data_IF_026001235233
#
_entry.id   IF_026001235233
#
_cell.length_a   1.000
_cell.length_b   1.000
_cell.length_c   1.000
_cell.angle_alpha   90.00
_cell.angle_beta   90.00
_cell.angle_gamma   90.00
#
_symmetry.space_group_name_H-M   'P 1'
#
loop_
_entity.id
_entity.type
_entity.pdbx_description
1 polymer ?
#
# COMPACT_ATOMS: atom_id res chain seq x y z
N UNK A 1 37.78 -15.95 12.81
CA UNK A 1 37.22 -14.80 13.06
C UNK A 1 35.80 -14.83 12.54
N UNK A 2 35.25 -14.65 13.20
CA UNK A 2 33.37 -15.39 13.05
C UNK A 2 32.93 -13.57 12.94
N UNK A 3 32.28 -13.03 11.67
CA UNK A 3 31.59 -11.92 11.52
C UNK A 3 30.41 -11.72 12.47
N UNK A 4 29.99 -11.09 13.57
CA UNK A 4 28.83 -11.11 14.02
C UNK A 4 27.96 -10.55 12.71
N UNK A 5 26.99 -11.10 12.36
CA UNK A 5 26.23 -10.91 11.47
C UNK A 5 25.21 -10.41 12.25
N UNK A 6 24.64 -9.19 13.23
CA UNK A 6 24.20 -7.86 13.76
C UNK A 6 22.67 -8.57 13.53
N UNK A 7 21.95 -9.51 14.02
CA UNK A 7 20.68 -9.31 13.41
C UNK A 7 19.71 -8.15 13.30
N UNK A 8 19.54 -7.64 11.74
CA UNK A 8 19.13 -6.68 11.73
C UNK A 8 17.16 -7.32 11.81
N UNK A 9 16.91 -7.13 13.31
CA UNK A 9 15.07 -7.14 13.40
C UNK A 9 14.39 -6.83 12.52
N UNK A 10 14.03 -7.72 11.84
CA UNK A 10 13.13 -7.37 10.78
C UNK A 10 11.83 -6.38 10.97
N UNK A 11 11.37 -5.52 10.09
CA UNK A 11 10.73 -4.25 9.48
C UNK A 11 9.17 -4.57 10.17
N UNK A 12 8.66 -4.12 9.99
CA UNK A 12 7.19 -3.90 10.32
C UNK A 12 6.47 -3.02 9.13
N UNK A 13 6.17 -3.97 8.08
CA UNK A 13 5.61 -3.29 6.50
C UNK A 13 4.19 -3.68 6.69
N UNK A 14 3.24 -2.49 6.39
CA UNK A 14 1.87 -2.46 5.94
C UNK A 14 2.06 -2.94 4.38
N UNK A 15 0.99 -3.80 3.82
CA UNK A 15 1.24 -3.93 2.08
C UNK A 15 -0.37 -3.44 2.25
N UNK A 16 -0.54 -2.91 1.41
CA UNK A 16 -1.83 -1.53 0.60
C UNK A 16 -2.15 -2.15 -0.75
N UNK A 17 -2.63 -3.66 -0.71
CA UNK A 17 -2.85 -3.93 -2.58
C UNK A 17 -4.19 -4.78 -2.35
N UNK A 18 -4.10 -5.40 -3.57
CA UNK A 18 -5.39 -6.74 -3.91
C UNK A 18 -4.30 -8.32 -3.27
N UNK A 19 -5.66 -8.99 -3.21
CA UNK A 19 -5.25 -9.90 -2.64
C UNK A 19 -5.94 -11.05 -3.69
N UNK A 20 -5.37 -11.75 -4.78
CA UNK A 20 -5.68 -12.50 -5.66
C UNK A 20 -6.05 -13.92 -4.65
N UNK A 21 -6.94 -15.11 -5.19
CA UNK A 21 -7.68 -16.17 -4.64
C UNK A 21 -6.75 -17.19 -5.95
N UNK A 22 -6.56 -16.73 -7.11
CA UNK A 22 -5.59 -17.32 -8.12
C UNK A 22 -4.61 -16.24 -8.87
N UNK A 23 -3.80 -17.47 -8.42
CA UNK A 23 -2.23 -16.27 -8.93
C UNK A 23 -1.17 -16.27 -7.53
N UNK A 24 -0.65 -15.47 -8.05
CA UNK A 24 0.89 -15.24 -7.31
C UNK A 24 1.04 -13.67 -7.28
N UNK A 25 0.22 -12.68 -7.44
CA UNK A 25 0.94 -11.54 -7.37
C UNK A 25 0.13 -10.86 -6.15
N UNK A 26 0.49 -9.24 -6.23
CA UNK A 26 0.00 -8.10 -5.33
C UNK A 26 0.16 -8.75 -3.83
N UNK A 27 -0.55 -8.96 -3.09
CA UNK A 27 -1.00 -9.56 -1.77
C UNK A 27 0.08 -10.87 -1.47
N UNK A 28 -0.67 -11.58 -2.57
CA UNK A 28 -0.27 -13.34 -2.49
C UNK A 28 1.06 -13.71 -2.69
N UNK A 29 1.69 -12.58 -3.60
CA UNK A 29 3.25 -13.09 -3.58
C UNK A 29 4.33 -11.88 -2.53
N UNK A 30 3.35 -10.54 -2.67
CA UNK A 30 4.67 -10.00 -1.45
C UNK A 30 5.09 -10.18 0.11
N UNK A 31 3.97 -11.01 0.47
CA UNK A 31 3.63 -11.66 1.87
C UNK A 31 4.86 -13.00 2.17
N UNK A 32 5.04 -13.42 1.24
CA UNK A 32 5.88 -15.13 1.59
C UNK A 32 7.12 -14.64 1.80
N UNK A 33 7.52 -13.31 0.36
CA UNK A 33 8.69 -12.88 -0.30
C UNK A 33 9.27 -12.40 1.07
N UNK A 34 8.30 -10.91 1.55
CA UNK A 34 9.16 -10.44 2.97
C UNK A 34 8.93 -11.31 4.00
N UNK A 35 8.27 -11.80 4.70
CA UNK A 35 8.67 -13.01 5.65
C UNK A 35 9.58 -14.19 5.36
N UNK A 36 10.04 -14.48 3.94
CA UNK A 36 11.76 -15.20 3.76
C UNK A 36 12.87 -13.99 3.97
N UNK A 37 12.44 -12.81 3.67
CA UNK A 37 13.28 -11.97 4.06
C UNK A 37 13.71 -11.16 5.65
N UNK A 38 12.48 -11.76 6.09
CA UNK A 38 12.77 -11.62 7.81
C UNK A 38 11.72 -10.62 8.22
N UNK A 39 11.37 -9.71 7.44
CA UNK A 39 10.11 -8.80 7.62
C UNK A 39 9.13 -8.99 8.24
N UNK A 40 8.15 -8.30 9.10
CA UNK A 40 6.96 -8.81 9.45
C UNK A 40 5.77 -8.07 8.67
N UNK A 41 4.44 -8.53 7.77
CA UNK A 41 3.85 -7.89 7.35
C UNK A 41 2.28 -7.96 7.90
N UNK A 42 1.89 -6.76 7.41
CA UNK A 42 0.65 -6.46 7.69
C UNK A 42 -0.47 -6.34 6.25
N UNK A 43 -1.39 -6.57 6.74
CA UNK A 43 -2.55 -6.59 5.41
C UNK A 43 -3.43 -5.86 5.16
N UNK A 44 -3.61 -4.64 4.30
CA UNK A 44 -4.93 -4.20 4.08
C UNK A 44 -5.13 -4.27 2.79
N UNK A 45 -6.04 -5.21 2.31
CA UNK A 45 -6.60 -5.53 1.25
C UNK A 45 -7.78 -4.65 0.31
N UNK A 46 -7.07 -3.88 -0.41
CA UNK A 46 -7.81 -3.24 -1.63
C UNK A 46 -9.18 -3.70 -2.14
N UNK A 47 -8.94 -4.69 -2.77
CA UNK A 47 -9.41 -5.89 -2.96
C UNK A 47 -9.30 -6.94 -3.00
N UNK A 48 -10.86 -7.93 -2.92
CA UNK A 48 -10.27 -9.45 -3.26
C UNK A 48 -10.63 -9.47 -4.89
N UNK A 49 -9.84 -10.50 -5.29
CA UNK A 49 -9.88 -10.59 -6.91
C UNK A 49 -9.48 -12.16 -6.81
N UNK A 50 -10.79 -12.90 -7.58
CA UNK A 50 -11.34 -14.48 -8.21
C UNK A 50 -9.88 -14.83 -8.54
N UNK A 51 -9.23 -13.90 -9.46
CA UNK A 51 -7.61 -14.48 -10.45
C UNK A 51 -7.54 -13.13 -10.81
N UNK A 52 -5.93 -13.01 -11.29
CA UNK A 52 -5.86 -12.10 -12.03
C UNK A 52 -6.09 -11.83 -13.02
N UNK A 53 -5.59 -10.40 -13.47
CA UNK A 53 -7.06 -9.82 -14.45
C UNK A 53 -6.62 -10.63 -15.86
N UNK A 54 -5.51 -10.77 -16.16
CA UNK A 54 -5.08 -11.61 -17.83
C UNK A 54 -5.93 -12.78 -18.18
N UNK A 55 -6.45 -13.16 -17.33
CA UNK A 55 -7.36 -14.53 -17.70
C UNK A 55 -8.67 -14.17 -18.01
N UNK A 56 -8.85 -12.25 -18.57
CA UNK A 56 -10.27 -11.80 -19.15
C UNK A 56 -11.51 -11.91 -18.48
N UNK A 57 -11.47 -12.73 -17.92
CA UNK A 57 -12.54 -13.32 -16.70
C UNK A 57 -12.18 -13.10 -15.28
N UNK A 58 -13.12 -12.34 -14.57
CA UNK A 58 -12.36 -12.14 -12.80
C UNK A 58 -13.87 -11.65 -12.78
N UNK A 59 -14.03 -11.81 -11.00
CA UNK A 59 -14.78 -11.20 -9.85
C UNK A 59 -13.95 -10.27 -9.48
N UNK A 60 -14.52 -8.97 -8.71
CA UNK A 60 -13.67 -8.15 -7.37
C UNK A 60 -14.74 -7.49 -7.11
N UNK A 61 -14.22 -7.77 -5.52
CA UNK A 61 -14.96 -7.61 -4.38
C UNK A 61 -14.22 -6.12 -3.77
N UNK A 62 -14.54 -4.86 -4.19
CA UNK A 62 -14.64 -3.85 -3.26
C UNK A 62 -14.46 -3.99 -1.86
N UNK A 63 -13.23 -3.30 -1.23
CA UNK A 63 -13.12 -3.60 0.08
C UNK A 63 -13.28 -1.83 1.15
N UNK A 64 -13.25 -0.93 0.14
CA UNK A 64 -13.62 0.35 0.69
C UNK A 64 -13.86 0.10 2.24
N UNK A 65 -15.28 0.26 2.16
CA UNK A 65 -16.08 0.21 3.62
C UNK A 65 -14.88 -0.39 5.26
N UNK A 66 -14.76 -1.69 4.63
CA UNK A 66 -13.68 -2.37 4.84
C UNK A 66 -12.40 -1.42 5.58
N UNK A 67 -11.57 -1.35 4.66
CA UNK A 67 -10.62 -0.41 4.48
C UNK A 67 -10.57 0.82 5.43
N UNK A 68 -11.81 1.25 5.70
CA UNK A 68 -11.60 2.71 6.33
C UNK A 68 -11.78 2.13 7.57
N UNK A 69 -12.73 1.42 7.90
CA UNK A 69 -13.05 0.70 9.61
C UNK A 69 -12.15 0.61 10.16
N UNK A 70 -11.13 -0.49 9.55
CA UNK A 70 -10.17 -1.11 9.78
C UNK A 70 -8.88 -0.16 10.12
N UNK A 71 -8.35 1.02 9.34
CA UNK A 71 -7.69 2.04 9.39
C UNK A 71 -8.21 2.61 11.07
N UNK A 72 -9.23 2.90 10.76
CA UNK A 72 -10.01 4.02 12.30
C UNK A 72 -9.55 2.72 13.40
N UNK A 73 -9.77 1.40 13.09
CA UNK A 73 -9.46 0.36 14.29
C UNK A 73 -8.26 0.37 14.85
N UNK A 74 -7.36 0.69 14.04
CA UNK A 74 -5.27 0.30 13.66
C UNK A 74 -4.88 1.90 14.38
N UNK A 75 -5.99 2.69 14.08
CA UNK A 75 -5.49 3.96 14.85
C UNK A 75 -5.90 4.41 16.47
N UNK A 76 -6.97 3.48 16.68
CA UNK A 76 -7.57 3.44 18.27
C UNK A 76 -6.60 2.53 19.22
N UNK A 77 -5.90 1.70 17.90
CA UNK A 77 -5.23 0.49 18.71
C UNK A 77 -3.84 0.79 18.99
N UNK A 78 -3.38 1.84 18.40
CA UNK A 78 -2.00 2.83 18.33
C UNK A 78 -1.20 2.03 17.17
N UNK A 79 -1.46 1.32 16.42
CA UNK A 79 -0.68 0.29 15.55
C UNK A 79 0.35 1.45 14.68
N UNK A 80 1.47 1.06 14.75
CA UNK A 80 2.58 1.81 13.89
C UNK A 80 3.34 0.86 13.28
N UNK A 81 3.92 1.51 12.27
CA UNK A 81 4.73 0.53 11.11
C UNK A 81 5.75 0.96 11.04
N UNK A 82 7.20 0.12 10.16
CA UNK A 82 8.28 1.11 9.74
C UNK A 82 7.69 1.67 8.48
N UNK A 83 7.11 0.82 7.57
CA UNK A 83 7.12 1.24 6.02
C UNK A 83 5.48 1.01 5.87
N UNK A 84 5.19 1.48 4.68
CA UNK A 84 3.88 0.99 4.09
C UNK A 84 4.25 1.03 2.88
N UNK A 85 3.59 -0.11 2.09
CA UNK A 85 3.83 0.14 0.77
C UNK A 85 2.30 -0.22 -0.19
N UNK A 86 1.96 0.62 -1.12
CA UNK A 86 0.47 1.05 -1.75
C UNK A 86 0.92 0.30 -3.32
N UNK A 87 -0.28 -0.63 -3.87
CA UNK A 87 -0.42 -0.89 -4.95
C UNK A 87 -1.22 -0.73 -5.93
N UNK A 88 -2.47 -2.27 -6.13
CA UNK A 88 -3.39 -1.92 -7.09
C UNK A 88 -4.58 -0.96 -6.05
N UNK A 89 -5.20 -0.08 -6.49
CA UNK A 89 -6.51 0.88 -5.78
C UNK A 89 -7.20 0.96 -6.45
N UNK A 90 -8.58 0.58 -6.58
CA UNK A 90 -9.95 0.22 -7.32
C UNK A 90 -10.41 1.21 -7.51
N UNK A 91 -10.66 2.55 -6.71
CA UNK A 91 -11.33 3.60 -6.52
C UNK A 91 -10.78 4.83 -6.18
N UNK A 92 -11.03 6.16 -6.46
CA UNK A 92 -10.82 7.45 -6.13
C UNK A 92 -10.71 7.41 -4.60
N UNK A 93 -11.82 6.78 -3.29
CA UNK A 93 -12.05 7.04 -2.50
C UNK A 93 -10.89 6.55 -2.30
N UNK A 94 -10.30 5.25 -2.26
CA UNK A 94 -9.46 4.50 -1.78
C UNK A 94 -7.83 4.89 -2.16
N UNK A 95 -8.14 5.95 -2.79
CA UNK A 95 -6.94 6.71 -3.07
C UNK A 95 -7.03 8.01 -1.93
N UNK A 96 -7.59 8.07 -1.80
CA UNK A 96 -7.85 9.66 -1.00
C UNK A 96 -7.67 9.09 0.57
N UNK A 97 -8.60 8.10 0.94
CA UNK A 97 -8.49 7.32 2.24
C UNK A 97 -6.85 7.05 2.58
N UNK A 98 -5.90 6.27 1.44
CA UNK A 98 -4.95 5.57 1.71
C UNK A 98 -3.75 7.16 1.43
N UNK A 99 -3.96 7.70 0.57
CA UNK A 99 -3.05 9.02 0.87
C UNK A 99 -3.31 9.63 2.43
N UNK A 100 -4.38 9.96 2.45
CA UNK A 100 -4.25 10.87 3.85
C UNK A 100 -4.03 9.61 5.31
N UNK A 101 -3.75 8.65 5.48
CA UNK A 101 -3.13 7.47 5.95
C UNK A 101 -1.68 7.85 5.90
N UNK A 102 -1.35 7.73 4.70
CA UNK A 102 0.07 7.77 4.80
C UNK A 102 0.73 9.25 4.66
N UNK A 103 -0.16 10.37 4.65
CA UNK A 103 0.47 12.02 4.79
C UNK A 103 0.77 11.57 6.31
N UNK A 104 -0.47 11.22 7.47
CA UNK A 104 0.18 10.98 8.77
C UNK A 104 1.13 10.40 9.14
N UNK A 105 0.91 8.79 8.69
CA UNK A 105 1.62 8.25 9.49
C UNK A 105 3.43 8.61 8.97
N UNK A 106 3.24 9.27 7.71
CA UNK A 106 4.91 9.83 7.38
C UNK A 106 5.12 10.75 8.37
N UNK A 107 3.94 11.58 9.07
CA UNK A 107 4.84 12.71 9.97
C UNK A 107 5.06 12.65 11.16
N UNK A 108 4.90 11.04 11.53
CA UNK A 108 5.66 9.81 12.80
C UNK A 108 7.03 9.03 12.34
N UNK A 109 7.71 9.47 11.24
CA UNK A 109 8.94 8.61 10.68
C UNK A 109 8.50 6.84 9.56
N UNK A 110 7.25 6.98 9.11
CA UNK A 110 6.74 6.06 8.62
C UNK A 110 7.17 6.03 7.24
N UNK A 111 8.30 4.87 6.66
CA UNK A 111 8.23 5.46 5.10
C UNK A 111 7.62 4.95 4.55
N UNK A 112 7.18 5.81 3.40
CA UNK A 112 6.06 5.27 2.15
C UNK A 112 6.70 4.82 0.98
N UNK A 113 6.26 4.18 0.57
CA UNK A 113 6.25 3.78 -1.28
C UNK A 113 5.24 3.17 -2.09
N UNK A 114 5.18 4.26 -3.03
CA UNK A 114 4.20 4.28 -4.08
C UNK A 114 4.15 3.65 -5.01
N UNK A 115 3.67 2.54 -5.12
CA UNK A 115 3.42 2.05 -6.48
C UNK A 115 2.24 2.21 -7.41
N UNK A 116 2.23 3.23 -8.16
CA UNK A 116 0.96 3.60 -9.10
C UNK A 116 0.75 3.06 -9.58
N UNK A 117 0.20 1.25 -9.65
CA UNK A 117 -0.19 1.03 -10.80
C UNK A 117 -1.73 1.04 -11.56
N UNK A 118 -1.11 1.62 -12.50
CA UNK A 118 -2.02 2.07 -13.81
C UNK A 118 -2.55 0.93 -14.99
N UNK A 119 -1.27 0.40 -15.21
CA UNK A 119 -1.21 -0.31 -16.75
C UNK A 119 -0.20 -1.11 -16.70
N UNK A 120 0.02 -2.04 -17.81
CA UNK A 120 1.40 -2.93 -17.92
C UNK A 120 1.41 -2.65 -19.52
N UNK A 121 2.62 -3.07 -20.09
CA UNK A 121 3.00 -3.23 -21.34
C UNK A 121 2.19 -2.07 -22.36
N UNK A 122 2.15 -0.97 -21.98
CA UNK A 122 1.33 0.32 -22.54
C UNK A 122 0.21 0.34 -22.44
N UNK A 123 -0.46 -0.54 -21.63
CA UNK A 123 -1.78 -0.47 -21.90
C UNK A 123 -2.91 -0.05 -19.88
N UNK A 124 -3.60 0.86 -20.13
CA UNK A 124 -4.40 0.65 -18.83
C UNK A 124 -4.73 -1.01 -18.53
N UNK A 125 -5.39 -0.85 -17.32
CA UNK A 125 -6.07 -1.96 -16.38
C UNK A 125 -7.14 -1.92 -16.93
N UNK A 126 -8.01 -3.20 -16.80
CA UNK A 126 -9.00 -2.77 -16.97
C UNK A 126 -10.23 -2.25 -16.54
N UNK A 127 -10.69 -1.07 -16.65
CA UNK A 127 -12.05 -0.16 -15.90
C UNK A 127 -11.49 1.21 -14.93
N UNK A 128 -9.85 1.07 -15.54
CA UNK A 128 -9.65 2.62 -15.97
C UNK A 128 -9.36 3.94 -16.88
N UNK A 129 -9.25 4.68 -16.65
CA UNK A 129 -9.52 5.60 -17.62
C UNK A 129 -8.23 6.66 -17.86
N UNK A 130 -8.09 7.18 -18.70
CA UNK A 130 -6.78 8.42 -18.65
C UNK A 130 -7.07 9.46 -17.74
N UNK A 131 -8.54 10.06 -17.04
CA UNK A 131 -8.88 10.72 -16.60
C UNK A 131 -8.78 10.20 -15.14
N UNK A 132 -8.77 9.06 -14.28
CA UNK A 132 -8.84 8.30 -13.63
C UNK A 132 -7.51 8.57 -13.45
N UNK A 133 -6.65 8.18 -14.06
CA UNK A 133 -5.14 8.45 -13.91
C UNK A 133 -4.55 9.49 -13.42
N UNK A 134 -4.91 10.67 -14.16
CA UNK A 134 -4.42 11.74 -13.96
C UNK A 134 -4.82 12.26 -12.60
N UNK A 135 -6.30 11.98 -12.20
CA UNK A 135 -6.90 12.15 -10.96
C UNK A 135 -5.52 11.62 -9.73
N UNK A 136 -5.80 9.92 -10.02
CA UNK A 136 -4.59 9.49 -9.00
C UNK A 136 -3.43 9.67 -8.93
N UNK A 137 -3.13 10.48 -10.09
CA UNK A 137 -1.64 11.28 -9.98
C UNK A 137 -1.60 12.06 -9.32
N UNK A 138 -2.30 12.84 -9.02
CA UNK A 138 -2.60 13.95 -8.32
C UNK A 138 -2.80 13.85 -6.83
N UNK A 139 -3.27 12.78 -6.53
CA UNK A 139 -3.27 12.47 -5.31
C UNK A 139 -2.12 11.51 -4.58
N UNK A 140 -1.45 10.82 -5.44
CA UNK A 140 0.00 10.38 -5.15
C UNK A 140 0.85 11.45 -5.17
N UNK A 141 0.83 12.12 -5.97
CA UNK A 141 1.77 13.70 -5.81
C UNK A 141 1.90 14.40 -4.08
N UNK A 142 0.54 13.96 -3.56
CA UNK A 142 0.71 14.86 -2.69
C UNK A 142 1.20 14.07 -1.61
N UNK A 143 0.83 13.07 -1.76
CA UNK A 143 2.33 12.03 -0.78
C UNK A 143 3.34 11.92 -0.56
N UNK A 144 3.95 12.35 -2.47
CA UNK A 144 5.40 12.80 -2.64
C UNK A 144 6.11 13.83 -2.43
N UNK A 145 5.01 14.90 -2.59
CA UNK A 145 5.64 16.23 -2.28
C UNK A 145 5.62 16.85 -1.44
N UNK A 146 5.11 16.33 -0.11
CA UNK A 146 4.60 16.86 1.07
C UNK A 146 5.88 16.52 1.92
N UNK A 147 7.19 17.38 2.08
CA UNK A 147 7.92 17.20 2.94
C UNK A 147 7.19 17.12 4.47
N UNK A 148 7.88 16.24 5.16
CA UNK A 148 7.67 15.82 6.78
C UNK A 148 8.20 17.45 6.98
N UNK A 149 6.74 17.93 7.87
CA UNK A 149 7.08 19.90 8.52
C UNK A 149 7.95 19.62 9.31
N UNK A 150 9.48 20.45 9.35
CA UNK A 150 10.34 20.25 10.08
C UNK A 150 9.22 20.89 10.92
N UNK A 151 9.54 20.23 12.10
CA UNK A 151 9.48 20.97 13.45
C UNK A 151 10.12 21.67 13.97
N UNK A 152 9.56 22.78 13.60
CA UNK A 152 10.71 24.37 14.12
C UNK A 152 11.34 23.96 15.52
N UNK A 153 12.57 23.91 15.31
CA UNK A 153 13.42 23.82 16.82
C UNK A 153 12.81 25.32 17.38
N UNK A 154 11.86 25.14 18.21
CA UNK A 154 12.43 27.01 19.19
C UNK A 154 13.25 26.52 20.32
N UNK A 155 13.79 26.79 20.73
CA UNK A 155 15.22 27.34 21.66
C UNK A 155 14.20 27.65 22.89
#
# INVERSE_FOLDING_TARGET
MAEERGTQMGKQILLVNDLPGYGKVALAAMMPVLAHMGHVTYNLPTALVSNTLDYGKFEIQDTTHFMRNTLKVWQELGFTFDAISTGFIVSHEQADLISSYCCEKRKTGTKIFVDPIMGDEGHLYNGLTEDTVKEMQTTWCQIIRKPPSSQAQHI
#
